data_IF_711020890038
#
_entry.id   IF_711020890038
#
_cell.length_a   1.000
_cell.length_b   1.000
_cell.length_c   1.000
_cell.angle_alpha   90.00
_cell.angle_beta   90.00
_cell.angle_gamma   90.00
#
_symmetry.space_group_name_H-M   'P 1'
#
loop_
_entity.id
_entity.type
_entity.pdbx_description
1 polymer ?
#
# COMPACT_ATOMS: atom_id res chain seq x y z
N UNK A 1 -25.62 23.26 43.30
CA UNK A 1 -25.47 21.69 42.65
C UNK A 1 -24.64 21.62 42.19
N UNK A 2 -23.77 20.97 42.23
CA UNK A 2 -21.98 20.73 41.70
C UNK A 2 -22.38 19.47 40.65
N UNK A 3 -22.06 19.61 39.71
CA UNK A 3 -22.29 18.25 38.75
C UNK A 3 -20.74 18.43 38.01
N UNK A 4 -20.31 17.83 39.18
CA UNK A 4 -18.75 16.82 38.42
C UNK A 4 -18.80 15.75 36.90
N UNK A 5 -18.09 16.80 36.10
CA UNK A 5 -17.76 16.09 34.47
C UNK A 5 -17.01 15.18 35.01
N UNK A 6 -17.12 13.21 34.94
CA UNK A 6 -16.36 12.39 34.73
C UNK A 6 -15.18 12.65 33.97
N UNK A 7 -14.22 12.60 34.26
CA UNK A 7 -12.90 12.13 33.35
C UNK A 7 -13.40 11.08 32.26
N UNK A 8 -13.51 10.58 31.00
CA UNK A 8 -13.15 9.58 30.27
C UNK A 8 -12.27 8.89 30.45
N UNK A 9 -11.94 7.63 29.97
CA UNK A 9 -10.77 6.91 30.10
C UNK A 9 -9.86 7.33 29.42
N UNK A 10 -8.51 7.92 29.23
CA UNK A 10 -7.87 7.24 28.27
C UNK A 10 -7.58 6.10 27.50
N UNK A 11 -8.45 6.17 26.16
CA UNK A 11 -7.66 4.48 25.58
C UNK A 11 -6.52 4.30 25.24
N UNK A 12 -5.69 3.73 25.91
CA UNK A 12 -4.51 3.36 25.75
C UNK A 12 -4.43 2.53 24.38
N UNK A 13 -3.68 3.33 23.64
CA UNK A 13 -3.09 3.03 22.46
C UNK A 13 -1.90 2.17 22.32
N UNK A 14 -1.85 1.11 21.91
CA UNK A 14 -0.74 0.18 21.96
C UNK A 14 0.27 0.24 20.95
N UNK A 15 1.16 0.27 21.60
CA UNK A 15 2.24 0.44 20.72
C UNK A 15 2.30 -0.19 19.27
N UNK A 16 2.63 -0.34 18.05
CA UNK A 16 2.96 -0.38 16.85
C UNK A 16 3.95 -1.79 17.59
N UNK A 17 4.84 -1.84 17.73
CA UNK A 17 5.60 -3.64 18.02
C UNK A 17 5.26 -4.27 19.07
N UNK A 18 3.87 -4.05 19.73
CA UNK A 18 3.38 -4.72 20.64
C UNK A 18 2.10 -5.75 19.48
N UNK A 19 1.46 -4.68 18.25
CA UNK A 19 0.46 -5.36 17.72
C UNK A 19 1.45 -6.22 16.74
N UNK A 20 2.73 -6.33 16.63
CA UNK A 20 3.36 -6.98 15.16
C UNK A 20 3.88 -8.06 16.39
N UNK A 21 4.29 -7.89 17.31
CA UNK A 21 4.79 -9.17 18.04
C UNK A 21 3.97 -10.32 18.77
N UNK A 22 2.38 -10.23 18.81
CA UNK A 22 1.47 -11.21 19.08
C UNK A 22 0.94 -12.11 18.60
N UNK A 23 1.47 -12.07 17.14
CA UNK A 23 1.27 -13.51 16.14
C UNK A 23 2.69 -14.27 16.56
N UNK A 24 2.60 -14.74 17.19
CA UNK A 24 3.79 -15.93 18.39
C UNK A 24 3.79 -16.84 17.02
N UNK A 25 4.32 -16.47 15.64
CA UNK A 25 4.61 -17.85 14.68
C UNK A 25 5.30 -19.15 15.38
N UNK A 26 4.91 -20.09 16.21
CA UNK A 26 4.87 -21.37 16.55
C UNK A 26 4.80 -22.32 15.48
N UNK A 27 4.84 -21.85 14.33
CA UNK A 27 5.20 -22.62 12.92
C UNK A 27 5.24 -22.11 11.82
N UNK A 28 6.82 -21.98 11.42
CA UNK A 28 7.92 -20.84 10.81
C UNK A 28 7.02 -21.02 9.31
N UNK A 29 6.65 -20.19 8.28
CA UNK A 29 7.01 -20.38 7.26
C UNK A 29 5.65 -20.08 6.78
N UNK A 30 4.80 -19.24 7.16
CA UNK A 30 3.33 -19.24 6.82
C UNK A 30 3.24 -17.52 6.76
N UNK A 31 2.22 -16.84 6.25
CA UNK A 31 1.57 -16.03 5.92
C UNK A 31 0.13 -16.16 6.27
N UNK A 32 -0.64 -14.89 6.82
CA UNK A 32 -1.98 -14.60 6.58
C UNK A 32 -2.47 -14.02 5.35
N UNK A 33 -3.54 -14.73 4.98
CA UNK A 33 -4.06 -14.29 3.16
C UNK A 33 -5.56 -14.25 3.52
N UNK A 34 -5.74 -12.86 2.76
CA UNK A 34 -7.16 -12.48 2.54
C UNK A 34 -7.79 -13.50 0.84
N UNK A 35 -6.49 -12.95 -0.24
CA UNK A 35 -7.06 -13.34 -1.26
C UNK A 35 -6.06 -13.84 -1.94
N UNK A 36 -5.55 -14.90 -3.03
CA UNK A 36 -5.23 -15.03 -4.20
C UNK A 36 -5.45 -15.17 -5.28
N UNK A 37 -5.85 -13.57 -6.35
CA UNK A 37 -6.67 -13.45 -7.57
C UNK A 37 -5.91 -13.27 -8.78
N UNK A 38 -6.38 -13.58 -9.92
CA UNK A 38 -5.63 -12.50 -10.88
C UNK A 38 -6.47 -11.70 -11.70
N UNK A 39 -5.66 -10.82 -11.92
CA UNK A 39 -6.99 -9.54 -12.62
C UNK A 39 -5.63 -8.48 -13.52
N UNK A 40 -6.25 -7.14 -14.18
CA UNK A 40 -5.44 -6.26 -14.41
C UNK A 40 -4.83 -5.25 -13.15
N UNK A 41 -3.52 -5.09 -13.11
CA UNK A 41 -2.75 -4.25 -12.32
C UNK A 41 -3.37 -2.91 -12.36
N UNK A 42 -4.30 -2.51 -11.50
CA UNK A 42 -5.17 -1.36 -11.61
C UNK A 42 -4.41 -0.08 -11.66
N UNK A 43 -3.01 0.02 -10.99
CA UNK A 43 -2.35 1.40 -10.45
C UNK A 43 -1.25 1.38 -10.83
N UNK A 44 0.03 1.55 -10.57
CA UNK A 44 1.26 1.61 -10.64
C UNK A 44 1.79 1.94 -11.96
N UNK A 45 3.37 1.79 -12.31
CA UNK A 45 3.96 1.72 -13.53
C UNK A 45 3.13 0.60 -14.48
N UNK A 46 2.92 -0.14 -13.73
CA UNK A 46 2.06 -1.85 -14.94
C UNK A 46 0.93 -1.69 -14.57
N UNK A 47 -0.26 -0.38 -14.65
CA UNK A 47 -1.64 -0.98 -15.18
C UNK A 47 -2.05 -1.06 -16.26
N UNK A 48 -3.25 -2.24 -16.14
CA UNK A 48 -3.40 -3.06 -17.49
C UNK A 48 -2.85 -3.91 -17.75
N UNK A 49 -1.56 -4.28 -16.85
CA UNK A 49 -0.64 -5.66 -16.63
C UNK A 49 -1.67 -7.00 -16.11
N UNK A 50 -1.59 -7.99 -16.73
CA UNK A 50 -2.07 -9.17 -16.17
C UNK A 50 -1.57 -9.53 -15.01
N UNK A 51 -2.16 -9.79 -13.82
CA UNK A 51 -1.23 -9.68 -12.20
C UNK A 51 -1.53 -10.42 -11.76
N UNK A 52 -1.16 -11.38 -11.10
CA UNK A 52 -1.45 -12.21 -9.41
C UNK A 52 -1.31 -11.51 -8.18
N UNK A 53 -2.43 -11.37 -7.95
CA UNK A 53 -2.15 -10.59 -6.75
C UNK A 53 -2.12 -11.87 -5.13
N UNK A 54 -1.46 -11.28 -4.13
CA UNK A 54 -1.18 -11.78 -2.98
C UNK A 54 -1.88 -10.45 -2.24
N UNK A 55 -2.93 -11.11 -1.75
CA UNK A 55 -3.79 -9.81 -1.03
C UNK A 55 -3.46 -10.42 0.89
N UNK A 56 -2.19 -10.22 1.30
CA UNK A 56 -1.80 -10.22 3.02
C UNK A 56 -3.17 -9.50 3.93
N UNK A 57 -3.20 -10.14 4.69
CA UNK A 57 -4.28 -9.68 6.28
C UNK A 57 -3.64 -8.95 6.95
N UNK A 58 -4.58 -7.50 7.52
CA UNK A 58 -4.07 -7.03 8.93
C UNK A 58 -3.24 -5.61 8.08
N UNK A 59 -3.69 -4.72 8.79
CA UNK A 59 -2.91 -3.26 8.81
C UNK A 59 -3.21 -2.80 9.97
N UNK A 60 -2.03 -2.21 10.09
CA UNK A 60 -1.98 -1.23 11.71
C UNK A 60 -2.33 0.50 11.28
N UNK A 61 -3.14 0.73 10.23
CA UNK A 61 -3.72 2.16 9.48
C UNK A 61 -4.80 2.21 9.53
N UNK A 62 -6.03 3.14 9.73
CA UNK A 62 -7.29 3.21 9.43
C UNK A 62 -7.36 4.39 8.40
N UNK A 63 -6.91 4.21 7.38
CA UNK A 63 -7.50 5.35 6.60
C UNK A 63 -8.54 5.64 6.34
N UNK A 64 -8.72 7.13 6.18
CA UNK A 64 -10.53 7.61 5.96
C UNK A 64 -11.05 7.18 4.81
N UNK A 65 -10.67 6.98 4.18
CA UNK A 65 -10.64 6.43 2.16
C UNK A 65 -10.36 4.88 1.68
N UNK A 66 -10.21 3.91 3.26
CA UNK A 66 -9.39 3.05 2.50
C UNK A 66 -10.75 2.02 2.10
N UNK A 67 -10.23 1.40 0.65
CA UNK A 67 -11.12 0.31 0.28
C UNK A 67 -10.05 -0.82 0.34
N UNK A 68 -10.28 -1.20 1.26
CA UNK A 68 -9.85 -2.96 1.40
C UNK A 68 -9.47 -3.06 2.56
N UNK A 69 -10.78 -2.03 3.55
CA UNK A 69 -11.37 -2.45 4.87
C UNK A 69 -11.46 -3.88 5.25
N UNK A 70 -12.23 -4.89 4.10
CA UNK A 70 -12.09 -6.40 4.05
C UNK A 70 -10.88 -7.42 4.83
N UNK A 71 -9.49 -6.40 4.29
CA UNK A 71 -8.37 -6.90 4.73
C UNK A 71 -7.69 -6.77 6.13
N UNK A 72 -8.51 -6.22 6.91
CA UNK A 72 -8.08 -5.93 8.50
C UNK A 72 -7.88 -6.87 9.09
N UNK A 73 -8.81 -8.01 9.19
CA UNK A 73 -9.14 -9.06 9.88
C UNK A 73 -9.34 -10.36 8.86
N UNK A 74 -9.88 -11.89 9.73
CA UNK A 74 -9.65 -13.05 8.68
C UNK A 74 -8.87 -13.14 8.26
N UNK A 75 -9.14 -13.79 6.91
CA UNK A 75 -7.92 -14.64 5.96
C UNK A 75 -7.66 -16.13 6.78
N UNK A 76 -7.08 -16.37 5.84
CA UNK A 76 -6.39 -17.84 6.11
C UNK A 76 -4.75 -18.01 6.09
N UNK A 77 -3.96 -18.50 7.07
CA UNK A 77 -2.98 -19.03 7.02
C UNK A 77 -2.23 -20.45 6.48
N UNK A 78 -1.17 -19.72 4.87
CA UNK A 78 -1.03 -20.32 4.23
C UNK A 78 0.75 -20.52 4.35
N UNK A 79 1.30 -21.89 4.12
CA UNK A 79 2.51 -21.89 4.03
C UNK A 79 3.25 -21.11 2.64
N UNK A 80 4.29 -20.76 2.60
CA UNK A 80 4.82 -20.36 1.76
C UNK A 80 4.91 -20.84 0.07
N UNK A 81 5.44 -22.14 0.17
CA UNK A 81 4.88 -23.49 -0.66
C UNK A 81 3.67 -23.55 -1.06
N UNK A 82 2.31 -23.41 -0.25
CA UNK A 82 0.94 -23.23 -0.92
C UNK A 82 0.91 -22.20 -2.10
N UNK A 83 1.14 -20.89 -1.08
CA UNK A 83 1.40 -19.43 -1.85
C UNK A 83 1.97 -19.71 -3.30
N UNK A 84 3.03 -20.05 -3.37
CA UNK A 84 3.94 -20.18 -4.87
C UNK A 84 3.32 -21.00 -5.00
N UNK A 85 2.43 -22.20 -4.93
CA UNK A 85 1.82 -23.25 -5.49
C UNK A 85 0.67 -22.67 -6.66
N UNK A 86 -0.26 -21.39 -6.08
CA UNK A 86 -1.43 -21.32 -6.25
C UNK A 86 -0.76 -20.42 -7.63
N UNK A 87 0.14 -19.43 -7.07
CA UNK A 87 0.71 -18.30 -8.23
C UNK A 87 1.27 -18.74 -9.18
N UNK A 88 1.92 -19.65 -9.32
CA UNK A 88 2.11 -20.76 -10.75
C UNK A 88 1.28 -21.02 -10.99
N UNK A 89 -0.26 -21.64 -10.47
CA UNK A 89 -1.33 -22.33 -11.28
C UNK A 89 -1.63 -20.63 -12.08
N UNK A 90 -1.60 -19.93 -12.09
CA UNK A 90 -2.62 -18.54 -13.16
C UNK A 90 -1.68 -18.62 -14.38
N UNK A 91 -0.01 -18.90 -14.17
CA UNK A 91 0.48 -18.98 -15.23
C UNK A 91 0.86 -17.39 -16.31
N UNK A 92 0.73 -16.61 -14.82
CA UNK A 92 1.36 -15.06 -15.33
C UNK A 92 2.42 -14.63 -15.20
N UNK A 93 3.39 -13.43 -15.31
CA UNK A 93 4.68 -13.18 -14.71
C UNK A 93 4.71 -12.55 -13.96
N UNK A 94 3.80 -11.43 -13.62
CA UNK A 94 3.41 -10.32 -12.45
C UNK A 94 3.24 -11.19 -11.62
N UNK A 95 3.63 -10.53 -10.81
CA UNK A 95 2.86 -10.82 -9.20
C UNK A 95 2.92 -9.67 -8.37
N UNK A 96 2.10 -8.95 -7.85
CA UNK A 96 1.99 -7.75 -6.94
C UNK A 96 1.45 -8.15 -5.41
N UNK A 97 2.57 -7.78 -4.35
CA UNK A 97 2.05 -8.28 -3.21
C UNK A 97 1.78 -7.54 -2.55
N UNK A 98 0.69 -7.17 -2.11
CA UNK A 98 -0.45 -6.30 -1.68
C UNK A 98 -1.35 -6.44 -0.36
N UNK A 99 -2.26 -5.93 0.13
CA UNK A 99 -2.79 -6.54 1.36
C UNK A 99 -3.73 -5.34 2.47
N UNK A 100 -3.94 -5.36 3.49
CA UNK A 100 -3.88 -4.13 4.75
C UNK A 100 -2.40 -3.54 4.48
N UNK A 101 -1.60 -4.14 5.07
CA UNK A 101 0.45 -4.13 4.99
C UNK A 101 0.78 -4.87 5.11
N UNK A 102 1.30 -5.45 3.81
CA UNK A 102 2.36 -6.92 3.86
C UNK A 102 3.19 -6.47 4.37
N UNK A 103 4.32 -5.51 5.01
CA UNK A 103 5.44 -5.81 5.53
C UNK A 103 5.10 -5.82 7.33
N UNK A 104 3.92 -5.88 7.69
CA UNK A 104 3.63 -6.00 8.88
C UNK A 104 3.43 -7.70 8.99
N UNK A 105 4.12 -8.52 8.29
CA UNK A 105 4.17 -9.57 8.40
C UNK A 105 5.46 -10.32 7.97
N UNK A 106 6.24 -10.75 8.95
CA UNK A 106 7.78 -11.46 8.75
C UNK A 106 8.32 -11.27 7.80
N UNK A 107 6.92 -12.77 7.23
CA UNK A 107 7.67 -13.86 6.30
C UNK A 107 7.09 -13.31 5.21
N UNK A 108 6.89 -12.20 5.24
CA UNK A 108 6.54 -10.97 3.90
C UNK A 108 8.10 -11.31 2.79
N UNK A 109 9.42 -10.49 3.60
CA UNK A 109 10.20 -10.67 2.46
C UNK A 109 10.33 -11.66 2.39
N UNK A 110 10.30 -13.13 2.55
CA UNK A 110 10.46 -14.47 2.24
C UNK A 110 9.94 -14.47 1.07
N UNK A 111 8.62 -14.11 1.12
CA UNK A 111 7.45 -14.53 0.19
C UNK A 111 8.28 -13.36 -1.16
N UNK A 112 8.15 -12.35 -0.73
CA UNK A 112 8.77 -11.41 -1.74
C UNK A 112 10.14 -11.65 -2.69
N UNK A 113 11.25 -12.41 -2.02
CA UNK A 113 12.49 -13.12 -2.71
C UNK A 113 12.64 -13.98 -3.29
N UNK A 114 11.36 -14.76 -2.94
CA UNK A 114 11.01 -16.43 -3.41
C UNK A 114 10.18 -16.18 -4.85
N UNK A 115 9.39 -15.44 -4.91
CA UNK A 115 8.95 -14.64 -6.15
C UNK A 115 10.07 -14.79 -7.31
N UNK A 116 10.73 -13.55 -6.71
CA UNK A 116 11.93 -12.66 -7.50
C UNK A 116 12.57 -14.03 -7.78
N UNK A 117 12.74 -15.23 -7.16
CA UNK A 117 14.01 -16.53 -7.58
C UNK A 117 13.42 -17.23 -8.44
N UNK A 118 12.01 -17.30 -8.28
CA UNK A 118 11.11 -18.19 -9.52
C UNK A 118 11.13 -17.49 -10.86
N UNK A 119 11.56 -16.10 -10.61
CA UNK A 119 11.52 -15.57 -12.13
C UNK A 119 10.69 -14.72 -12.35
N UNK A 120 9.62 -14.31 -11.15
CA UNK A 120 8.37 -13.37 -11.42
C UNK A 120 8.66 -11.73 -11.37
N UNK A 121 8.39 -10.98 -12.41
CA UNK A 121 8.28 -9.71 -12.34
C UNK A 121 7.21 -8.99 -10.95
N UNK A 122 7.62 -8.73 -9.85
CA UNK A 122 6.90 -8.55 -8.72
C UNK A 122 7.09 -6.96 -8.01
N UNK A 123 5.75 -6.68 -7.62
CA UNK A 123 5.44 -5.43 -7.59
C UNK A 123 5.32 -5.59 -5.11
N UNK A 124 5.69 -4.64 -4.70
CA UNK A 124 4.93 -4.52 -3.24
C UNK A 124 4.20 -2.83 -3.51
N UNK A 125 2.90 -2.89 -2.51
CA UNK A 125 2.63 -2.20 -2.49
C UNK A 125 2.51 -1.95 -0.64
N UNK A 126 2.65 -1.27 -0.84
CA UNK A 126 3.11 -0.61 1.25
C UNK A 126 2.60 0.68 1.48
N UNK A 127 1.49 1.26 2.37
CA UNK A 127 1.81 2.22 3.16
C UNK A 127 3.02 2.84 3.59
N UNK A 128 4.13 2.59 3.26
CA UNK A 128 5.42 3.44 3.79
C UNK A 128 5.36 3.40 4.95
N UNK A 129 4.44 2.96 5.99
CA UNK A 129 4.47 3.07 7.74
C UNK A 129 5.88 1.97 8.37
N UNK A 130 5.73 1.18 7.60
CA UNK A 130 7.10 0.26 8.16
C UNK A 130 8.39 0.36 7.38
N UNK A 131 9.55 -0.44 7.81
CA UNK A 131 10.52 -0.54 7.14
C UNK A 131 10.75 -1.23 5.92
N UNK A 132 11.27 -0.68 4.75
CA UNK A 132 11.39 -1.26 3.58
C UNK A 132 12.78 -1.65 2.93
N UNK A 133 14.06 -1.03 3.95
CA UNK A 133 15.08 -2.06 4.30
C UNK A 133 15.53 -3.25 3.55
N UNK A 134 14.67 -4.05 4.05
CA UNK A 134 14.84 -5.92 3.99
C UNK A 134 14.26 -6.20 2.76
N UNK A 135 13.71 -5.24 1.85
CA UNK A 135 12.87 -5.47 0.95
C UNK A 135 13.55 -6.02 -0.47
N UNK A 136 13.40 -7.31 -0.79
CA UNK A 136 14.78 -7.75 -1.96
C UNK A 136 14.94 -6.41 -3.01
N UNK A 137 16.25 -6.04 -3.47
CA UNK A 137 16.36 -5.06 -4.51
C UNK A 137 15.51 -5.16 -6.12
N UNK A 138 15.34 -6.55 -6.09
CA UNK A 138 14.43 -6.76 -7.32
C UNK A 138 12.66 -6.45 -7.39
N UNK A 139 12.74 -6.18 -6.58
CA UNK A 139 10.96 -6.01 -5.90
C UNK A 139 11.10 -4.40 -6.01
N UNK A 140 9.58 -4.01 -7.35
CA UNK A 140 9.53 -2.76 -7.16
C UNK A 140 8.49 -2.09 -6.41
N UNK A 141 8.97 -1.40 -5.36
CA UNK A 141 8.19 -0.60 -4.17
C UNK A 141 7.02 0.17 -4.42
N UNK A 142 6.20 0.64 -4.62
CA UNK A 142 4.81 1.64 -4.69
C UNK A 142 4.38 1.69 -3.15
N UNK A 143 5.70 2.97 -2.70
CA UNK A 143 4.85 3.54 -1.10
C UNK A 143 4.36 4.74 -1.19
N UNK A 144 3.14 4.20 -0.62
CA UNK A 144 2.13 5.07 -0.47
C UNK A 144 1.64 5.83 0.79
N UNK A 145 2.54 7.09 0.45
CA UNK A 145 3.00 8.23 1.66
C UNK A 145 1.46 9.22 1.61
N UNK A 146 1.22 8.42 2.91
CA UNK A 146 -0.11 9.27 3.36
C UNK A 146 -0.25 10.66 3.65
N UNK A 147 -1.38 11.41 2.76
CA UNK A 147 -1.70 12.96 3.15
C UNK A 147 -2.74 12.84 4.42
N UNK A 148 -2.67 14.00 4.36
CA UNK A 148 -3.35 14.70 5.49
C UNK A 148 -4.72 14.23 5.99
N UNK A 149 -5.58 14.04 4.99
CA UNK A 149 -6.88 13.55 4.23
C UNK A 149 -7.06 12.09 4.99
N UNK A 150 -6.03 11.20 4.86
CA UNK A 150 -5.98 10.02 4.95
C UNK A 150 -6.32 10.14 6.72
N UNK A 151 -6.00 10.48 7.71
CA UNK A 151 -6.18 10.49 8.96
C UNK A 151 -4.45 9.77 10.06
N UNK A 152 -3.89 9.19 8.54
CA UNK A 152 -2.35 8.67 8.86
C UNK A 152 -1.08 8.94 9.02
N UNK A 153 -1.03 10.34 8.30
CA UNK A 153 0.00 11.52 8.13
C UNK A 153 1.24 11.71 8.72
N UNK A 154 0.97 10.98 10.14
CA UNK A 154 2.00 10.73 11.19
C UNK A 154 2.64 9.56 10.89
N UNK A 155 2.06 8.93 10.42
CA UNK A 155 2.39 7.22 10.81
C UNK A 155 3.39 7.29 9.14
N UNK A 156 4.04 8.13 8.32
CA UNK A 156 4.67 8.24 7.10
C UNK A 156 6.10 7.95 7.98
N UNK A 157 6.76 6.91 7.44
CA UNK A 157 8.32 6.98 7.64
C UNK A 157 9.22 6.75 6.81
N UNK A 158 9.50 8.61 6.92
CA UNK A 158 10.43 9.09 6.06
C UNK A 158 11.72 8.92 5.82
N UNK A 159 12.31 7.85 6.66
CA UNK A 159 13.79 7.31 6.53
C UNK A 159 13.32 6.61 5.69
N UNK A 160 12.10 6.02 5.04
CA UNK A 160 12.09 5.10 3.69
C UNK A 160 12.36 6.04 2.44
N UNK A 161 12.44 7.13 2.38
CA UNK A 161 12.64 7.87 1.16
C UNK A 161 14.30 7.80 0.51
N UNK A 162 15.36 8.01 1.24
CA UNK A 162 16.28 7.68 0.90
C UNK A 162 16.78 6.04 0.51
N UNK A 163 15.98 5.23 0.66
CA UNK A 163 16.38 3.37 0.21
C UNK A 163 15.28 3.09 -0.94
N UNK A 164 14.59 4.46 -2.01
CA UNK A 164 14.13 4.55 -3.37
C UNK A 164 15.10 4.66 -4.13
N UNK A 165 14.84 3.81 -5.05
CA UNK A 165 15.68 4.01 -6.47
C UNK A 165 14.65 4.06 -7.56
N UNK A 166 15.26 4.24 -8.74
CA UNK A 166 14.63 4.35 -10.23
C UNK A 166 12.92 3.23 -10.49
N UNK A 167 13.52 1.79 -9.81
CA UNK A 167 12.15 0.87 -9.99
C UNK A 167 11.05 1.00 -9.28
N UNK A 168 10.98 2.06 -8.02
CA UNK A 168 10.20 2.74 -6.81
C UNK A 168 9.70 3.54 -7.26
N UNK A 169 8.04 3.33 -6.77
CA UNK A 169 7.11 4.76 -6.93
C UNK A 169 6.21 4.98 -5.75
N UNK A 170 6.36 6.32 -5.58
CA UNK A 170 5.92 6.88 -5.05
C UNK A 170 4.35 7.43 -4.92
N UNK A 171 3.50 7.02 -4.44
CA UNK A 171 1.64 7.45 -4.34
C UNK A 171 1.23 8.28 -3.45
N UNK A 172 0.68 9.31 -3.58
CA UNK A 172 -0.16 10.12 -2.98
C UNK A 172 -1.79 9.71 -3.45
N UNK A 173 -2.31 9.68 -2.40
CA UNK A 173 -4.04 9.71 -2.61
C UNK A 173 -4.61 10.68 -1.88
N UNK A 174 -4.99 11.77 -3.24
CA UNK A 174 -5.57 13.17 -2.63
C UNK A 174 -6.77 13.20 -2.52
N UNK A 175 -7.87 13.34 -1.69
CA UNK A 175 -8.72 13.30 -1.40
C UNK A 175 -9.28 14.83 -1.65
N UNK A 176 -8.62 15.96 -1.35
CA UNK A 176 -8.83 17.84 -1.51
C UNK A 176 -8.05 18.51 -2.07
N UNK A 177 -7.58 19.55 -2.00
CA UNK A 177 -6.65 21.14 -2.21
C UNK A 177 -5.81 21.05 -1.16
N UNK A 178 -6.07 20.83 0.35
CA UNK A 178 -4.92 20.80 1.35
C UNK A 178 -4.09 19.15 1.35
N UNK A 179 -4.93 18.25 0.70
CA UNK A 179 -3.78 16.95 0.34
C UNK A 179 -2.80 17.13 -0.94
N UNK A 180 -2.94 17.82 -1.65
CA UNK A 180 -2.57 17.87 -3.46
C UNK A 180 -0.99 19.38 -2.71
N UNK A 181 -1.59 20.19 -2.25
CA UNK A 181 -0.44 21.00 -1.48
C UNK A 181 0.50 20.64 -1.22
N UNK A 182 0.26 19.64 0.16
CA UNK A 182 0.74 18.85 1.30
C UNK A 182 1.72 17.83 0.19
N UNK A 183 1.41 17.23 -1.12
CA UNK A 183 1.95 16.47 -1.62
C UNK A 183 2.88 16.97 -2.49
N UNK A 184 2.48 18.01 -2.63
CA UNK A 184 3.31 18.57 -3.41
C UNK A 184 5.01 19.27 -2.86
N UNK A 185 4.09 20.24 -1.55
CA UNK A 185 5.46 20.45 -0.56
C UNK A 185 6.43 19.13 -0.90
N UNK A 186 5.92 18.04 0.04
CA UNK A 186 6.50 16.82 0.03
C UNK A 186 7.76 16.29 -1.35
N UNK A 187 6.76 16.56 -2.39
CA UNK A 187 7.42 16.43 -3.77
C UNK A 187 9.08 17.28 -3.87
N UNK A 188 8.61 18.62 -3.63
CA UNK A 188 9.57 19.34 -3.87
C UNK A 188 10.65 19.37 -2.77
N UNK A 189 10.51 19.17 -1.60
CA UNK A 189 11.36 19.25 0.20
C UNK A 189 11.98 18.34 -0.44
N UNK A 190 11.30 16.96 -0.56
CA UNK A 190 12.68 15.39 -0.87
C UNK A 190 12.68 15.21 -2.15
N UNK A 191 12.41 16.45 -3.41
CA UNK A 191 12.78 16.15 -4.50
C UNK A 191 12.96 14.33 -5.25
N UNK A 192 11.58 14.19 -4.84
CA UNK A 192 11.02 12.82 -4.82
C UNK A 192 11.17 12.58 -6.57
N UNK A 193 10.73 13.41 -7.38
CA UNK A 193 10.69 12.92 -8.84
C UNK A 193 12.18 12.92 -9.72
N UNK A 194 13.36 12.87 -8.90
CA UNK A 194 14.44 12.82 -8.94
C UNK A 194 14.82 11.25 -8.47
N UNK A 195 14.16 10.93 -7.77
CA UNK A 195 14.87 9.43 -7.04
C UNK A 195 13.86 8.47 -7.45
N UNK A 196 12.78 8.44 -8.32
CA UNK A 196 11.51 7.56 -8.68
C UNK A 196 10.71 8.29 -9.49
N UNK A 197 9.72 7.63 -9.91
CA UNK A 197 8.63 7.99 -10.45
C UNK A 197 7.30 8.21 -9.33
N UNK A 198 6.58 9.69 -9.56
CA UNK A 198 5.31 9.41 -8.16
C UNK A 198 3.99 9.83 -9.01
N UNK A 199 3.33 9.51 -8.11
CA UNK A 199 1.67 9.08 -8.56
C UNK A 199 0.88 10.08 -8.03
N UNK A 200 -0.10 10.82 -8.32
CA UNK A 200 -0.65 11.37 -7.89
C UNK A 200 -2.27 10.97 -8.25
N UNK A 201 -3.13 10.19 -7.36
CA UNK A 201 -4.34 9.64 -7.32
C UNK A 201 -5.40 10.09 -6.66
N UNK A 202 -6.33 10.42 -7.73
CA UNK A 202 -7.74 10.88 -6.43
C UNK A 202 -8.27 10.12 -5.36
N UNK A 203 -8.79 10.64 -4.44
CA UNK A 203 -8.92 9.04 -3.79
C UNK A 203 -10.68 9.06 -4.39
N UNK A 204 -10.82 7.92 -4.97
CA UNK A 204 -12.33 7.44 -5.40
C UNK A 204 -13.68 7.89 -4.26
N UNK A 205 -14.23 8.57 -5.15
CA UNK A 205 -15.68 9.05 -4.55
C UNK A 205 -15.54 9.93 -4.12
N UNK A 206 -14.43 10.64 -3.78
CA UNK A 206 -13.98 12.09 -2.96
C UNK A 206 -13.37 12.99 -3.33
N UNK A 207 -12.81 12.68 -4.29
CA UNK A 207 -12.02 14.12 -5.35
C UNK A 207 -12.04 13.49 -6.93
N UNK A 208 -12.78 14.66 -7.26
CA UNK A 208 -12.73 14.43 -9.04
C UNK A 208 -11.70 14.94 -9.47
N UNK A 209 -11.74 13.65 -10.59
CA UNK A 209 -10.01 13.12 -11.05
C UNK A 209 -9.93 14.44 -12.19
N UNK A 210 -11.05 15.10 -12.91
CA UNK A 210 -10.28 15.87 -13.51
C UNK A 210 -10.18 17.11 -12.90
N UNK A 211 -10.89 17.35 -11.57
CA UNK A 211 -9.87 18.46 -11.02
C UNK A 211 -8.32 18.50 -10.54
N UNK A 212 -8.23 17.12 -10.36
CA UNK A 212 -7.08 16.84 -9.78
C UNK A 212 -6.11 16.96 -10.78
N UNK A 213 -6.36 16.67 -11.86
CA UNK A 213 -5.64 16.55 -13.74
C UNK A 213 -5.37 17.99 -13.89
N UNK A 214 -6.66 18.96 -13.79
CA UNK A 214 -6.55 20.37 -13.79
C UNK A 214 -5.32 21.09 -13.15
N UNK A 215 -5.07 20.58 -11.88
CA UNK A 215 -4.34 21.73 -10.85
C UNK A 215 -2.57 20.98 -11.00
N UNK A 216 -2.36 19.49 -11.34
CA UNK A 216 -0.83 19.23 -12.39
C UNK A 216 -0.64 20.12 -12.97
N UNK A 217 -1.81 19.58 -14.31
CA UNK A 217 -1.31 20.40 -15.25
C UNK A 217 -1.15 21.67 -14.95
N UNK A 218 -1.75 22.93 -14.46
CA UNK A 218 -1.63 24.26 -14.13
C UNK A 218 -0.38 24.73 -13.57
N UNK A 219 0.28 23.61 -12.34
CA UNK A 219 1.12 23.72 -11.85
C UNK A 219 2.54 23.15 -12.61
N UNK A 220 2.37 22.65 -13.77
CA UNK A 220 3.18 21.72 -14.40
C UNK A 220 3.71 20.66 -13.78
N UNK A 221 3.64 20.19 -12.38
CA UNK A 221 3.93 18.89 -11.49
C UNK A 221 4.88 18.21 -12.27
N UNK A 222 6.08 17.38 -12.32
CA UNK A 222 6.78 15.79 -12.54
C UNK A 222 6.02 14.81 -12.24
N UNK A 223 5.04 14.60 -12.31
CA UNK A 223 3.94 13.68 -11.69
C UNK A 223 3.15 12.25 -12.64
N UNK A 224 3.12 11.54 -12.90
CA UNK A 224 2.02 11.17 -13.33
C UNK A 224 0.46 11.29 -12.23
N UNK A 225 -0.24 11.39 -13.22
CA UNK A 225 -1.54 10.84 -12.74
C UNK A 225 -2.55 9.96 -12.95
N UNK A 226 -2.81 9.30 -12.26
CA UNK A 226 -3.45 7.98 -12.15
C UNK A 226 -4.39 7.55 -11.70
N UNK A 227 -5.81 7.23 -12.25
CA UNK A 227 -7.06 6.50 -11.57
C UNK A 227 -6.79 4.90 -11.45
N UNK A 228 -7.63 4.33 -10.20
CA UNK A 228 -7.87 3.08 -10.04
C UNK A 228 -8.26 2.86 -11.01
N UNK A 229 -7.68 1.83 -12.49
CA UNK A 229 -8.53 1.52 -13.60
C UNK A 229 -9.64 0.09 -12.88
N UNK A 230 -9.29 -0.73 -11.85
CA UNK A 230 -9.90 -1.65 -11.80
C UNK A 230 -11.51 -0.99 -11.30
N UNK A 231 -11.30 0.17 -10.66
CA UNK A 231 -12.81 0.90 -10.22
C UNK A 231 -13.42 1.49 -11.56
N UNK A 232 -12.48 1.67 -12.63
CA UNK A 232 -13.33 1.94 -14.02
C UNK A 232 -13.73 0.81 -14.49
N UNK A 233 -13.51 -0.20 -14.81
CA UNK A 233 -13.66 -1.62 -15.18
C UNK A 233 -15.19 -2.28 -14.17
N UNK A 234 -14.63 -2.43 -13.13
CA UNK A 234 -15.68 -3.62 -12.53
C UNK A 234 -16.30 -2.96 -10.67
N UNK A 235 -16.12 -1.61 -10.59
CA UNK A 235 -16.16 -0.63 -10.13
C UNK A 235 -16.11 -0.91 -8.13
N UNK A 236 -16.77 -1.42 -7.19
CA UNK A 236 -16.26 -1.68 -5.95
C UNK A 236 -16.40 -3.19 -5.76
N UNK A 237 -16.27 -4.20 -6.61
CA UNK A 237 -16.15 -5.41 -6.81
C UNK A 237 -14.86 -6.06 -6.26
N UNK A 238 -14.70 -7.08 -5.71
CA UNK A 238 -13.55 -7.52 -4.42
C UNK A 238 -12.94 -8.56 -5.56
N UNK A 239 -11.27 -8.94 -5.55
CA UNK A 239 -11.16 -10.25 -6.12
C UNK A 239 -10.88 -10.26 -7.61
N UNK A 240 -10.82 -8.41 -8.49
CA UNK A 240 -10.72 -8.39 -9.93
C UNK A 240 -9.88 -7.46 -10.45
#
# INVERSE_FOLDING_TARGET
>A
MNIRLGAMPAQIVEPLDTVILNAADSAGNRLRITEIFHSLQGESRAVGVPTVFVRLTGCPLRCSYCDTEYAFTGGEWMTLDAIFAQVRGYAVRHVCVTGGEPLAQKNCLQLLQGLCDEGYEVSLETSGALDIAGVDPRVSRVVDLKTPGSGEVSRNRLDNLPLLTERDQIKFVITDRADYEWARSMLHEHRLAKCCEVLFSPAYGQMPARQLAEWILSDRLPVRFQLQLHKLLWGERQGV
#
